data_IF_571387540691
#
_entry.id   IF_571387540691
#
_cell.length_a   1.000
_cell.length_b   1.000
_cell.length_c   1.000
_cell.angle_alpha   90.00
_cell.angle_beta   90.00
_cell.angle_gamma   90.00
#
_symmetry.space_group_name_H-M   'P 1'
#
loop_
_entity.id
_entity.type
_entity.pdbx_description
1 polymer ?
#
# COMPACT_ATOMS: atom_id res chain seq x y z
N UNK A 1 18.15 73.21 7.37
CA UNK A 1 17.08 72.74 5.95
C UNK A 1 16.57 71.32 6.62
N UNK A 2 15.62 71.01 7.59
CA UNK A 2 14.17 71.18 7.12
C UNK A 2 13.59 70.46 5.76
N UNK A 3 12.86 69.60 5.89
CA UNK A 3 11.50 69.28 6.91
C UNK A 3 10.85 67.99 6.64
N UNK A 4 10.30 67.47 7.22
CA UNK A 4 9.59 66.03 7.74
C UNK A 4 8.15 66.43 7.24
N UNK A 5 7.39 64.92 7.15
CA UNK A 5 5.73 65.24 7.32
C UNK A 5 4.95 64.86 6.06
N UNK A 6 4.12 63.97 6.00
CA UNK A 6 2.83 62.92 6.90
C UNK A 6 1.97 62.50 5.99
N UNK A 7 1.52 61.66 5.99
CA UNK A 7 0.35 61.02 6.06
C UNK A 7 -0.68 61.60 5.04
N UNK A 8 -1.73 60.79 4.42
CA UNK A 8 -3.46 60.49 4.48
C UNK A 8 -3.61 59.25 3.58
N UNK A 9 -5.27 58.85 4.63
CA UNK A 9 -5.90 58.26 4.11
C UNK A 9 -7.15 58.39 3.52
N UNK A 10 -7.58 57.06 3.05
CA UNK A 10 -9.13 57.06 3.03
C UNK A 10 -9.08 56.18 1.68
N UNK A 11 -9.39 54.98 2.19
CA UNK A 11 -11.29 54.38 1.87
C UNK A 11 -12.06 54.55 0.54
N UNK A 12 -12.52 53.78 -0.28
CA UNK A 12 -13.98 53.19 0.42
C UNK A 12 -14.05 51.97 -0.69
N UNK A 13 -14.11 50.17 -0.28
CA UNK A 13 -15.47 49.53 -0.74
C UNK A 13 -15.81 49.51 -1.96
N UNK A 14 -15.68 48.21 -2.30
CA UNK A 14 -17.09 47.23 -2.76
C UNK A 14 -17.13 46.01 -2.28
N UNK A 15 -17.88 45.29 -2.14
CA UNK A 15 -18.12 43.99 -1.54
C UNK A 15 -18.65 42.78 -2.82
N UNK A 16 -17.82 41.72 -2.92
CA UNK A 16 -19.16 40.52 -2.73
C UNK A 16 -18.41 39.12 -2.45
N UNK A 17 -19.08 38.62 -2.03
CA UNK A 17 -19.22 37.64 -0.83
C UNK A 17 -19.91 36.35 -1.94
N UNK A 18 -19.63 35.03 -1.63
CA UNK A 18 -20.42 34.40 -1.73
C UNK A 18 -19.84 32.99 -1.01
N UNK A 19 -20.04 32.53 0.18
CA UNK A 19 -20.64 31.88 0.95
C UNK A 19 -20.99 30.56 0.91
N UNK A 20 -21.19 29.45 0.72
CA UNK A 20 -21.63 28.34 -0.01
C UNK A 20 -22.02 27.25 1.64
N UNK A 21 -22.84 27.70 2.79
CA UNK A 21 -22.93 26.75 3.29
C UNK A 21 -24.33 25.68 3.37
N UNK A 22 -24.39 24.65 3.27
CA UNK A 22 -25.07 23.69 2.88
C UNK A 22 -25.60 23.73 4.52
N UNK A 23 -27.23 23.47 4.49
CA UNK A 23 -27.87 23.52 5.89
C UNK A 23 -28.60 21.88 5.85
N UNK A 24 -28.92 22.26 7.39
CA UNK A 24 -28.94 20.98 7.84
C UNK A 24 -30.90 20.80 8.29
N UNK A 25 -31.19 20.25 7.83
CA UNK A 25 -32.97 20.23 7.96
C UNK A 25 -32.95 18.61 8.77
N UNK A 26 -33.81 19.32 9.81
CA UNK A 26 -34.28 18.53 11.02
C UNK A 26 -35.94 18.26 10.48
N UNK A 27 -36.50 17.42 10.51
CA UNK A 27 -37.93 17.48 10.48
C UNK A 27 -38.47 16.93 11.63
N UNK A 28 -38.90 18.05 12.66
CA UNK A 28 -39.90 17.59 13.82
C UNK A 28 -41.68 17.49 13.08
N UNK A 29 -42.05 16.73 13.59
CA UNK A 29 -43.94 16.79 13.33
C UNK A 29 -44.37 16.63 14.49
N UNK A 30 -45.29 17.01 15.29
CA UNK A 30 -45.93 16.50 16.40
C UNK A 30 -47.53 16.83 16.07
N UNK A 31 -48.47 16.15 16.84
CA UNK A 31 -49.44 15.63 16.27
C UNK A 31 -50.74 15.67 17.09
N UNK A 32 -51.48 15.03 16.12
CA UNK A 32 -53.20 15.75 16.59
C UNK A 32 -53.88 13.70 16.65
N UNK A 33 -55.05 14.00 17.42
CA UNK A 33 -55.52 12.54 18.43
C UNK A 33 -56.42 11.89 17.73
N UNK A 34 -56.84 11.00 18.37
CA UNK A 34 -57.98 9.91 18.37
C UNK A 34 -58.15 8.73 17.46
N UNK A 35 -58.88 7.54 18.15
CA UNK A 35 -59.29 7.33 19.04
C UNK A 35 -59.62 5.53 19.20
N UNK A 36 -59.43 4.84 20.79
CA UNK A 36 -59.62 3.95 20.99
C UNK A 36 -60.43 2.86 20.25
N UNK A 37 -59.86 1.31 20.17
CA UNK A 37 -60.45 0.42 21.26
C UNK A 37 -59.81 -0.59 20.95
N UNK A 38 -59.54 -1.41 22.51
CA UNK A 38 -59.25 -3.10 22.25
C UNK A 38 -60.86 -3.53 22.26
N UNK A 39 -60.66 -5.28 22.02
CA UNK A 39 -60.63 -6.37 22.99
C UNK A 39 -60.03 -7.48 22.18
N UNK A 40 -59.22 -8.03 23.33
CA UNK A 40 -59.55 -9.53 24.03
C UNK A 40 -58.70 -10.66 23.23
N UNK A 41 -58.15 -11.40 23.95
CA UNK A 41 -56.66 -12.62 23.95
C UNK A 41 -57.81 -13.75 23.35
N UNK A 42 -56.89 -14.56 22.83
CA UNK A 42 -56.64 -16.58 22.60
C UNK A 42 -55.74 -16.85 22.01
N UNK A 43 -55.14 -18.26 22.01
CA UNK A 43 -53.74 -18.02 21.87
C UNK A 43 -54.18 -19.75 20.94
N UNK A 44 -53.57 -19.85 19.76
CA UNK A 44 -52.97 -21.28 19.23
C UNK A 44 -51.52 -21.22 19.49
N UNK A 45 -51.17 -22.69 19.88
CA UNK A 45 -49.78 -23.55 20.46
C UNK A 45 -49.10 -23.66 18.80
N UNK A 46 -47.62 -23.19 19.37
CA UNK A 46 -46.87 -24.00 19.03
C UNK A 46 -46.68 -25.12 17.49
N UNK A 47 -45.61 -24.13 16.23
CA UNK A 47 -44.86 -25.40 16.14
C UNK A 47 -43.54 -24.37 15.90
N UNK A 48 -42.53 -24.00 16.79
CA UNK A 48 -41.38 -23.80 16.68
C UNK A 48 -40.86 -24.50 15.38
N UNK A 49 -40.29 -24.00 14.60
CA UNK A 49 -38.89 -23.88 14.03
C UNK A 49 -37.44 -23.28 14.38
N UNK A 50 -37.68 -24.00 15.29
CA UNK A 50 -35.97 -23.44 16.20
C UNK A 50 -34.84 -24.57 15.65
N UNK A 51 -34.87 -24.81 13.93
CA UNK A 51 -33.96 -25.84 14.08
C UNK A 51 -33.55 -25.11 12.84
N UNK A 52 -33.14 -24.52 12.22
CA UNK A 52 -32.81 -24.56 10.41
C UNK A 52 -30.83 -23.36 10.50
N UNK A 53 -31.07 -22.52 10.98
CA UNK A 53 -29.53 -21.66 10.80
C UNK A 53 -28.81 -22.26 11.42
N UNK A 54 -28.48 -23.12 12.56
CA UNK A 54 -27.32 -24.18 12.64
C UNK A 54 -26.84 -25.34 11.89
N UNK A 55 -28.05 -25.52 11.02
CA UNK A 55 -27.57 -26.55 9.95
C UNK A 55 -26.84 -25.99 8.69
N UNK A 56 -27.49 -24.89 8.20
CA UNK A 56 -27.24 -23.83 7.15
C UNK A 56 -25.99 -23.40 7.16
N UNK A 57 -25.48 -22.84 8.85
CA UNK A 57 -24.73 -22.49 8.79
C UNK A 57 -23.42 -23.39 8.68
N UNK A 58 -23.47 -24.68 9.48
CA UNK A 58 -22.44 -25.71 9.29
C UNK A 58 -22.14 -26.29 7.95
N UNK A 59 -23.54 -26.42 6.96
CA UNK A 59 -22.84 -26.61 5.54
C UNK A 59 -22.44 -25.60 4.91
N UNK A 60 -22.53 -24.40 5.35
CA UNK A 60 -21.76 -23.25 4.60
C UNK A 60 -20.19 -23.10 4.81
N UNK A 61 -19.95 -23.21 6.37
CA UNK A 61 -18.59 -23.39 6.66
C UNK A 61 -17.91 -24.61 6.47
N UNK A 62 -18.19 -26.21 6.08
CA UNK A 62 -17.96 -26.90 5.28
C UNK A 62 -17.87 -26.68 4.03
N UNK A 63 -18.57 -25.83 2.83
CA UNK A 63 -18.30 -25.29 1.84
C UNK A 63 -17.17 -24.56 1.70
N UNK A 64 -17.04 -23.53 2.66
CA UNK A 64 -15.80 -22.54 2.54
C UNK A 64 -14.74 -23.12 2.63
N UNK A 65 -14.37 -24.31 3.99
CA UNK A 65 -12.99 -24.96 4.10
C UNK A 65 -13.21 -25.44 2.97
N UNK A 66 -14.08 -26.55 1.98
CA UNK A 66 -13.53 -27.51 0.75
C UNK A 66 -12.61 -26.65 -0.06
N UNK A 67 -13.75 -25.14 -0.21
CA UNK A 67 -12.78 -24.14 -1.14
C UNK A 67 -11.85 -24.04 -1.09
N UNK A 68 -11.14 -23.83 0.31
CA UNK A 68 -10.10 -22.92 0.53
C UNK A 68 -9.39 -24.22 0.35
N UNK A 69 -9.62 -25.67 1.15
CA UNK A 69 -8.55 -26.68 0.60
C UNK A 69 -8.13 -26.52 -0.44
N UNK A 70 -9.25 -26.63 -1.44
CA UNK A 70 -9.37 -26.68 -3.40
C UNK A 70 -8.10 -25.43 -3.68
N UNK A 71 -8.24 -24.43 -2.46
CA UNK A 71 -7.35 -22.67 -3.23
C UNK A 71 -6.00 -23.35 -3.20
N UNK A 72 -5.54 -23.74 -1.86
CA UNK A 72 -4.29 -23.97 -1.08
C UNK A 72 -3.56 -25.03 -1.95
N UNK A 73 -4.34 -25.97 -2.48
CA UNK A 73 -3.56 -26.88 -3.02
C UNK A 73 -3.41 -26.76 -4.77
N UNK A 74 -4.30 -25.98 -5.44
CA UNK A 74 -4.56 -24.90 -6.30
C UNK A 74 -3.02 -24.32 -6.68
N UNK A 75 -2.59 -23.17 -5.93
CA UNK A 75 -1.76 -22.34 -5.29
C UNK A 75 -0.49 -23.01 -5.02
N UNK A 76 -0.15 -24.19 -4.33
CA UNK A 76 0.79 -25.39 -4.33
C UNK A 76 1.30 -26.17 -5.54
N UNK A 77 0.49 -26.19 -6.31
CA UNK A 77 0.60 -27.24 -7.37
C UNK A 77 1.56 -26.28 -8.57
N UNK A 78 1.63 -24.82 -9.04
CA UNK A 78 2.48 -24.08 -9.74
C UNK A 78 4.20 -24.33 -9.26
N UNK A 79 4.57 -25.02 -9.66
CA UNK A 79 6.06 -24.37 -10.25
C UNK A 79 7.00 -24.32 -9.01
N UNK A 80 7.23 -25.35 -7.94
CA UNK A 80 7.91 -25.37 -6.56
C UNK A 80 9.41 -26.27 -7.09
N UNK A 81 9.28 -26.12 -8.86
CA UNK A 81 10.38 -27.40 -9.15
C UNK A 81 11.64 -26.99 -9.68
N UNK A 82 11.47 -26.03 -9.27
CA UNK A 82 12.86 -25.44 -10.16
C UNK A 82 14.19 -24.50 -9.85
N UNK A 83 13.84 -24.58 -8.26
CA UNK A 83 14.51 -23.21 -7.80
C UNK A 83 15.31 -24.23 -6.44
N UNK A 84 16.51 -24.81 -6.73
CA UNK A 84 17.45 -24.59 -6.02
C UNK A 84 17.71 -23.24 -5.14
N UNK A 85 18.69 -23.33 -4.30
CA UNK A 85 18.61 -22.65 -3.33
C UNK A 85 19.65 -21.33 -3.61
N UNK A 86 19.84 -21.16 -4.88
CA UNK A 86 20.61 -20.24 -5.49
C UNK A 86 20.06 -19.29 -6.71
N UNK A 87 18.90 -18.95 -6.36
CA UNK A 87 18.22 -17.73 -7.11
C UNK A 87 18.81 -16.41 -7.06
N UNK A 88 19.56 -15.80 -6.23
CA UNK A 88 20.62 -15.28 -6.06
C UNK A 88 21.36 -15.18 -7.18
N UNK A 89 21.21 -13.90 -8.53
CA UNK A 89 22.22 -13.58 -9.38
C UNK A 89 23.88 -13.64 -8.51
N UNK A 90 24.82 -14.52 -9.07
CA UNK A 90 26.45 -14.37 -8.24
C UNK A 90 26.75 -13.08 -8.64
N UNK A 91 26.26 -12.20 -8.82
CA UNK A 91 26.67 -10.30 -8.66
C UNK A 91 25.66 -10.03 -7.37
N UNK A 92 24.40 -10.53 -7.12
CA UNK A 92 23.52 -9.51 -5.72
C UNK A 92 24.23 -9.24 -4.66
N UNK A 93 24.62 -8.30 -4.66
CA UNK A 93 25.40 -7.69 -3.52
C UNK A 93 24.76 -7.45 -2.37
N UNK A 94 23.49 -8.18 -2.00
CA UNK A 94 22.49 -7.97 -0.33
C UNK A 94 22.31 -9.19 -0.07
N UNK A 95 22.47 -9.07 1.20
CA UNK A 95 21.92 -9.72 2.07
C UNK A 95 20.46 -9.74 2.38
N UNK A 96 19.58 -11.18 1.71
CA UNK A 96 17.90 -10.96 1.96
C UNK A 96 17.77 -11.34 3.52
N UNK A 97 16.73 -10.54 3.99
CA UNK A 97 15.78 -11.17 5.06
C UNK A 97 14.22 -10.92 4.80
N UNK A 98 14.06 -12.03 5.29
CA UNK A 98 12.10 -12.25 4.65
C UNK A 98 11.42 -12.82 5.67
N UNK A 99 10.63 -12.22 6.19
CA UNK A 99 10.04 -12.84 7.42
C UNK A 99 8.38 -13.54 6.72
N UNK A 100 7.91 -14.38 7.07
CA UNK A 100 6.64 -14.55 6.83
C UNK A 100 5.38 -14.01 7.45
N UNK A 101 4.77 -13.53 7.00
CA UNK A 101 3.76 -12.62 7.15
C UNK A 101 3.58 -11.06 7.28
N UNK A 102 4.66 -11.15 6.53
CA UNK A 102 4.75 -9.32 6.50
C UNK A 102 5.02 -9.09 4.72
N UNK A 103 4.22 -8.21 4.46
CA UNK A 103 4.36 -7.42 3.15
C UNK A 103 5.31 -6.90 2.90
N UNK A 104 7.01 -7.27 3.18
CA UNK A 104 8.00 -6.28 2.72
C UNK A 104 9.37 -7.12 3.24
N UNK A 105 10.04 -7.20 1.86
CA UNK A 105 11.34 -7.95 2.20
C UNK A 105 13.09 -7.12 2.52
N UNK A 106 13.85 -7.02 3.35
CA UNK A 106 14.53 -6.21 3.63
C UNK A 106 15.98 -6.94 2.99
N UNK A 107 16.61 -5.84 2.51
CA UNK A 107 17.79 -6.13 1.53
C UNK A 107 19.13 -5.32 2.90
N UNK A 108 19.78 -6.07 2.64
CA UNK A 108 20.95 -5.18 3.13
C UNK A 108 22.53 -5.32 2.91
N UNK A 109 23.61 -4.21 2.98
CA UNK A 109 25.04 -4.50 2.76
C UNK A 109 25.64 -3.25 3.27
N UNK A 110 26.44 -3.91 3.90
CA UNK A 110 27.53 -2.69 4.01
C UNK A 110 28.31 -2.52 3.00
N UNK A 111 28.78 -1.18 2.72
CA UNK A 111 29.91 -0.56 1.28
C UNK A 111 30.69 0.62 2.35
N UNK A 112 31.92 0.41 2.13
CA UNK A 112 32.90 1.88 2.29
C UNK A 112 32.11 2.74 3.57
N UNK A 113 32.33 1.68 4.65
CA UNK A 113 31.65 1.99 5.84
C UNK A 113 30.29 2.67 6.16
N UNK A 114 29.13 2.58 4.86
CA UNK A 114 27.99 3.03 4.91
C UNK A 114 27.33 1.83 5.02
N UNK A 115 26.20 1.99 6.01
CA UNK A 115 24.97 1.07 5.78
C UNK A 115 23.50 1.50 5.06
N UNK A 116 23.57 0.05 4.13
CA UNK A 116 22.75 0.43 3.37
C UNK A 116 21.51 -0.62 3.34
N UNK A 117 20.21 -0.05 3.90
CA UNK A 117 19.09 -0.78 4.05
C UNK A 117 17.96 -0.74 2.78
N UNK A 118 17.44 -1.53 1.87
CA UNK A 118 16.44 -1.44 0.78
C UNK A 118 15.41 -1.79 2.03
N UNK A 119 14.26 -1.79 1.45
CA UNK A 119 12.72 -2.25 2.06
C UNK A 119 11.98 -2.48 0.85
N UNK A 120 11.74 -3.22 0.07
CA UNK A 120 11.54 -3.71 -0.73
C UNK A 120 9.67 -3.98 -0.35
N UNK A 121 8.70 -3.61 -0.83
CA UNK A 121 7.50 -3.68 -0.79
C UNK A 121 6.93 -4.51 -1.95
N UNK A 122 5.50 -5.54 -1.19
CA UNK A 122 4.73 -6.34 -2.32
C UNK A 122 4.42 -5.25 -3.23
N UNK A 123 4.47 -5.61 -4.75
CA UNK A 123 3.70 -4.83 -6.10
C UNK A 123 2.62 -4.84 -5.32
N UNK A 124 1.93 -3.47 -6.27
CA UNK A 124 0.59 -3.37 -6.32
C UNK A 124 -0.06 -4.32 -7.06
N UNK A 125 -0.97 -5.18 -7.50
CA UNK A 125 -1.58 -6.21 -7.90
C UNK A 125 -2.32 -4.85 -8.91
N UNK A 126 -2.84 -4.19 -9.66
CA UNK A 126 -3.11 -3.44 -10.57
C UNK A 126 -3.81 -4.55 -11.24
N UNK A 127 -5.39 -5.10 -10.80
CA UNK A 127 -5.97 -5.82 -11.86
C UNK A 127 -6.35 -4.94 -12.55
N UNK A 128 -6.34 -4.64 -14.03
CA UNK A 128 -7.04 -4.11 -15.18
C UNK A 128 -8.51 -4.32 -14.66
N UNK A 129 -9.40 -4.03 -13.74
CA UNK A 129 -10.76 -4.16 -14.14
C UNK A 129 -10.87 -2.65 -15.13
N UNK A 130 -10.32 -2.51 -16.20
CA UNK A 130 -11.54 -1.80 -17.02
C UNK A 130 -12.01 -2.22 -17.56
N UNK A 131 -13.36 -2.63 -17.34
CA UNK A 131 -14.52 -2.97 -18.43
C UNK A 131 -14.22 -2.03 -19.55
N UNK A 132 -13.78 -2.62 -20.36
CA UNK A 132 -13.82 -1.74 -21.80
C UNK A 132 -13.10 -2.60 -23.02
N UNK A 133 -14.91 -3.45 -23.48
CA UNK A 133 -14.77 -4.50 -24.28
C UNK A 133 -14.44 -3.67 -25.97
N UNK A 134 -13.29 -3.83 -26.56
CA UNK A 134 -12.91 -3.72 -28.07
C UNK A 134 -11.98 -4.69 -28.20
N UNK A 135 -11.79 -5.43 -28.76
CA UNK A 135 -11.10 -6.53 -29.37
C UNK A 135 -10.23 -5.95 -30.93
N UNK A 136 -8.88 -6.19 -30.52
CA UNK A 136 -7.74 -6.57 -31.59
C UNK A 136 -6.88 -7.01 -30.84
N UNK A 137 -6.27 -8.27 -31.24
CA UNK A 137 -5.08 -9.10 -30.70
C UNK A 137 -4.12 -8.21 -30.85
N UNK A 138 -3.58 -7.33 -29.79
CA UNK A 138 -1.51 -7.07 -29.80
C UNK A 138 -1.46 -7.43 -28.42
N UNK A 139 -0.47 -8.27 -28.13
CA UNK A 139 0.33 -8.74 -27.24
C UNK A 139 -0.41 -7.95 -25.94
N UNK A 140 -1.39 -8.66 -25.12
CA UNK A 140 -2.11 -8.73 -24.19
C UNK A 140 -1.01 -7.58 -22.77
N UNK A 141 -1.07 -6.43 -22.04
CA UNK A 141 -0.23 -5.39 -21.75
C UNK A 141 0.46 -6.16 -20.64
N UNK A 142 1.56 -5.89 -20.73
CA UNK A 142 2.80 -6.81 -20.05
C UNK A 142 2.15 -5.57 -18.90
N UNK A 143 1.76 -6.31 -17.86
CA UNK A 143 1.16 -5.39 -16.45
C UNK A 143 2.48 -5.82 -15.37
N UNK A 144 2.99 -4.33 -15.90
CA UNK A 144 4.34 -4.00 -15.73
C UNK A 144 4.46 -3.60 -14.10
N UNK A 145 4.09 -4.82 -13.35
CA UNK A 145 3.61 -4.56 -12.03
C UNK A 145 5.07 -3.83 -11.19
N UNK A 146 4.91 -2.59 -10.19
CA UNK A 146 5.94 -2.07 -10.17
C UNK A 146 6.33 -2.62 -8.89
N UNK A 147 7.20 -2.39 -8.12
CA UNK A 147 7.44 -2.76 -6.55
C UNK A 147 8.05 -1.26 -6.76
N UNK A 148 7.45 -1.03 -5.30
CA UNK A 148 7.65 0.21 -4.21
C UNK A 148 9.17 -0.04 -3.31
N UNK A 149 10.06 0.33 -3.65
CA UNK A 149 10.78 0.29 -2.52
C UNK A 149 11.84 1.39 -1.83
N UNK A 150 12.04 1.52 -0.60
CA UNK A 150 12.60 2.82 0.20
C UNK A 150 14.25 1.88 0.62
N UNK A 151 15.39 3.10 -0.34
CA UNK A 151 16.69 2.74 0.44
C UNK A 151 17.35 4.20 0.98
N UNK A 152 17.78 3.37 2.34
CA UNK A 152 18.22 4.19 3.11
C UNK A 152 19.78 4.08 3.45
N UNK A 153 20.44 4.85 3.11
CA UNK A 153 21.76 4.77 3.20
C UNK A 153 22.05 5.51 4.69
N UNK A 154 23.05 5.31 5.47
CA UNK A 154 23.28 5.52 6.57
C UNK A 154 24.68 5.87 6.71
N UNK A 155 25.21 6.19 7.03
CA UNK A 155 26.89 6.82 7.42
C UNK A 155 26.98 6.94 8.88
N UNK A 156 28.55 6.41 9.30
CA UNK A 156 28.97 6.55 10.59
C UNK A 156 28.41 7.02 11.57
N UNK A 157 27.76 8.66 11.51
CA UNK A 157 27.64 9.88 11.89
C UNK A 157 25.85 9.47 12.30
N UNK A 158 25.83 8.45 12.01
CA UNK A 158 24.00 8.25 11.92
C UNK A 158 23.06 9.16 10.83
N UNK A 159 23.93 10.11 10.12
CA UNK A 159 22.58 10.66 9.24
C UNK A 159 22.64 9.47 8.17
N UNK A 160 21.38 9.48 7.55
CA UNK A 160 20.79 8.94 6.34
C UNK A 160 20.11 9.34 5.14
N UNK A 161 20.19 8.97 4.23
CA UNK A 161 19.88 10.04 3.06
C UNK A 161 18.67 8.47 2.83
N UNK A 162 17.69 9.01 2.35
CA UNK A 162 16.52 7.89 2.03
C UNK A 162 16.01 8.71 0.79
N UNK A 163 15.77 7.32 -0.09
CA UNK A 163 15.39 7.32 -1.35
C UNK A 163 13.62 6.84 -1.59
N UNK A 164 12.61 7.20 -1.80
CA UNK A 164 11.59 6.65 -2.14
C UNK A 164 11.66 6.70 -4.06
N UNK A 165 11.74 5.06 -4.15
CA UNK A 165 11.75 4.51 -5.30
C UNK A 165 10.41 3.92 -6.10
N UNK A 166 10.70 3.46 -7.07
CA UNK A 166 9.82 2.85 -8.27
C UNK A 166 10.62 1.98 -8.91
N UNK A 167 10.95 0.08 -8.68
CA UNK A 167 11.37 -0.75 -9.50
C UNK A 167 10.64 -1.04 -11.06
N UNK A 168 11.04 -1.07 -11.95
CA UNK A 168 10.25 -1.50 -13.40
C UNK A 168 11.05 -2.33 -13.90
N UNK A 169 10.70 -3.50 -14.58
CA UNK A 169 11.70 -4.29 -15.51
C UNK A 169 12.76 -3.56 -16.02
N UNK A 170 13.99 -3.62 -15.74
CA UNK A 170 15.31 -3.42 -16.28
C UNK A 170 15.32 -1.43 -15.57
N UNK A 171 14.30 -0.96 -15.14
CA UNK A 171 14.64 0.68 -14.43
C UNK A 171 14.14 0.37 -13.05
N UNK A 172 14.79 1.43 -12.29
CA UNK A 172 14.17 2.26 -10.98
C UNK A 172 14.31 3.55 -11.38
N UNK A 173 13.31 3.94 -10.98
CA UNK A 173 12.77 5.31 -10.98
C UNK A 173 12.45 6.04 -9.75
N UNK A 174 13.46 7.27 -9.54
CA UNK A 174 13.33 8.12 -7.76
C UNK A 174 12.29 8.75 -8.30
N UNK A 175 11.63 8.91 -7.00
CA UNK A 175 10.62 9.37 -6.85
C UNK A 175 10.57 11.02 -5.73
N UNK A 176 11.34 10.39 -4.68
CA UNK A 176 11.51 11.77 -3.88
C UNK A 176 12.96 11.17 -2.56
N UNK A 177 13.49 11.89 -2.51
CA UNK A 177 14.32 11.78 -1.43
C UNK A 177 14.46 12.66 -0.06
N UNK A 178 14.69 12.28 0.59
CA UNK A 178 14.61 12.97 2.03
C UNK A 178 15.94 12.61 3.44
N UNK A 179 16.13 13.43 3.93
CA UNK A 179 17.43 13.60 5.11
C UNK A 179 16.82 13.55 6.52
N UNK A 180 17.53 12.24 7.23
CA UNK A 180 16.99 11.82 8.53
C UNK A 180 18.79 11.69 9.38
N UNK A 181 18.02 12.67 10.28
CA UNK A 181 19.16 12.49 11.58
C UNK A 181 18.80 11.75 12.56
N UNK A 182 20.16 11.46 13.58
CA UNK A 182 19.96 10.34 14.39
C UNK A 182 19.05 11.17 15.50
N UNK A 183 18.02 10.88 16.30
CA UNK A 183 17.09 11.05 16.99
C UNK A 183 16.13 11.62 16.61
N UNK A 184 15.95 11.97 15.52
CA UNK A 184 14.67 13.20 14.34
C UNK A 184 13.62 12.44 15.43
N UNK A 185 12.80 13.32 15.73
CA UNK A 185 11.02 12.90 15.57
C UNK A 185 9.94 13.11 14.43
N UNK A 186 9.12 12.60 14.25
CA UNK A 186 8.34 12.27 13.29
C UNK A 186 8.12 13.56 12.61
N UNK A 187 7.69 14.48 13.16
CA UNK A 187 7.87 16.08 12.29
C UNK A 187 8.85 16.88 11.96
N UNK A 188 10.05 15.95 12.63
CA UNK A 188 11.91 16.41 11.86
C UNK A 188 11.70 16.05 10.55
N UNK A 189 11.23 14.62 10.50
CA UNK A 189 11.15 13.85 9.09
C UNK A 189 10.20 14.14 8.35
N UNK A 190 8.90 14.57 8.51
CA UNK A 190 8.57 15.65 7.59
C UNK A 190 9.00 17.13 7.03
N UNK A 191 9.21 17.60 8.14
CA UNK A 191 10.25 19.11 7.86
C UNK A 191 11.11 18.69 6.60
N UNK A 192 12.28 17.63 6.81
CA UNK A 192 13.38 16.96 6.37
C UNK A 192 12.92 16.39 4.40
N UNK A 193 11.31 16.90 3.98
CA UNK A 193 11.01 16.53 3.02
C UNK A 193 12.16 17.12 1.97
N UNK A 194 12.63 16.67 1.00
CA UNK A 194 13.01 17.80 -0.25
C UNK A 194 12.09 17.84 -1.11
N UNK A 195 12.65 18.72 -2.10
CA UNK A 195 11.77 18.78 -3.45
C UNK A 195 11.08 17.42 -3.85
N UNK A 196 10.07 17.64 -4.91
CA UNK A 196 10.01 16.69 -6.09
C UNK A 196 11.28 16.12 -6.74
N UNK A 197 11.59 15.03 -6.63
CA UNK A 197 12.92 14.72 -7.78
C UNK A 197 13.02 15.11 -9.44
N UNK A 198 11.74 15.25 -9.80
CA UNK A 198 11.85 15.70 -11.38
C UNK A 198 11.90 17.54 -11.37
N UNK A 199 12.11 17.67 -10.19
CA UNK A 199 12.23 19.52 -10.40
C UNK A 199 13.79 19.73 -9.93
N UNK A 200 14.31 18.40 -9.73
CA UNK A 200 15.63 18.58 -9.60
C UNK A 200 16.32 18.93 -10.92
N UNK A 201 17.76 19.89 -11.24
CA UNK A 201 18.47 19.81 -11.63
C UNK A 201 19.37 18.60 -12.37
N UNK A 202 18.84 18.32 -13.87
CA UNK A 202 19.32 17.19 -14.56
C UNK A 202 20.66 16.17 -14.12
N UNK A 203 21.37 17.01 -14.22
CA UNK A 203 22.60 16.44 -13.76
C UNK A 203 23.38 16.14 -12.47
N UNK A 204 22.01 16.71 -11.39
CA UNK A 204 22.06 16.14 -10.09
C UNK A 204 21.63 15.09 -9.96
N UNK A 205 20.24 14.92 -10.83
CA UNK A 205 19.33 13.33 -11.08
C UNK A 205 20.06 12.28 -11.65
N UNK A 206 21.17 12.45 -12.37
CA UNK A 206 22.51 11.75 -12.65
C UNK A 206 23.02 11.17 -11.73
N UNK A 207 23.70 12.06 -11.26
CA UNK A 207 24.43 11.64 -9.53
C UNK A 207 23.83 11.12 -8.94
N UNK A 208 22.54 10.88 -8.62
CA UNK A 208 21.85 10.22 -7.93
C UNK A 208 21.53 9.07 -8.00
N UNK A 209 21.14 8.22 -9.15
CA UNK A 209 20.98 7.21 -9.73
C UNK A 209 22.12 6.50 -10.31
N UNK A 210 23.55 6.85 -10.20
CA UNK A 210 24.74 7.08 -10.16
C UNK A 210 25.35 6.33 -8.48
N UNK A 211 24.59 7.38 -7.55
CA UNK A 211 24.75 7.08 -6.38
C UNK A 211 23.88 5.85 -5.50
N UNK A 212 23.10 5.41 -6.13
CA UNK A 212 22.69 4.20 -6.00
C UNK A 212 23.35 3.20 -6.51
N UNK A 213 23.64 3.16 -7.55
CA UNK A 213 24.23 1.65 -9.07
C UNK A 213 25.73 1.77 -8.06
N UNK A 214 26.16 2.26 -7.29
CA UNK A 214 27.47 2.01 -7.11
C UNK A 214 27.48 1.26 -6.11
N UNK A 215 25.84 1.28 -4.76
CA UNK A 215 26.18 1.13 -3.63
C UNK A 215 25.20 -0.71 -3.57
N UNK A 216 25.03 -0.48 -5.30
CA UNK A 216 24.21 -2.17 -5.43
C UNK A 216 22.65 -1.97 -6.14
N UNK A 217 21.84 -0.92 -5.62
CA UNK A 217 20.65 -0.41 -6.46
C UNK A 217 21.13 -0.39 -7.81
N UNK A 218 20.44 -1.64 -8.57
CA UNK A 218 20.81 -1.59 -9.98
C UNK A 218 19.63 -1.83 -10.72
N UNK A 219 19.47 -1.59 -12.19
CA UNK A 219 18.10 -1.49 -12.93
C UNK A 219 18.63 -3.30 -13.52
N UNK A 220 19.66 -3.95 -13.66
CA UNK A 220 20.10 -5.22 -13.68
C UNK A 220 19.59 -6.14 -12.35
N UNK A 221 19.14 -5.69 -11.49
CA UNK A 221 18.83 -7.01 -10.48
C UNK A 221 17.60 -6.71 -9.89
N UNK A 222 16.50 -5.97 -11.11
CA UNK A 222 15.18 -5.65 -10.68
C UNK A 222 14.25 -6.81 -11.44
N UNK A 223 14.36 -7.36 -12.69
CA UNK A 223 14.05 -8.49 -12.74
C UNK A 223 14.06 -9.47 -12.07
N UNK A 224 15.36 -10.13 -11.01
CA UNK A 224 15.51 -10.73 -10.21
C UNK A 224 14.13 -10.64 -8.66
N UNK A 225 14.12 -8.96 -8.90
CA UNK A 225 13.37 -8.69 -7.04
C UNK A 225 12.28 -9.27 -7.91
N UNK A 226 11.40 -8.54 -9.03
CA UNK A 226 10.25 -9.02 -8.99
C UNK A 226 9.61 -10.33 -9.03
N UNK A 227 10.76 -11.37 -9.53
CA UNK A 227 10.68 -12.81 -9.51
C UNK A 227 10.48 -13.28 -7.53
N UNK A 228 11.43 -12.50 -7.02
CA UNK A 228 11.41 -12.73 -6.03
C UNK A 228 10.35 -12.24 -5.29
N UNK A 229 10.01 -11.10 -5.67
CA UNK A 229 8.24 -10.53 -4.82
C UNK A 229 7.11 -11.16 -5.84
N UNK A 230 6.89 -12.10 -6.51
CA UNK A 230 6.16 -12.70 -7.16
C UNK A 230 5.53 -13.75 -6.30
N UNK A 231 7.00 -14.39 -5.95
CA UNK A 231 6.77 -15.63 -5.26
C UNK A 231 6.69 -15.32 -4.08
N UNK A 232 6.98 -14.11 -3.19
CA UNK A 232 6.72 -13.84 -2.02
C UNK A 232 5.39 -14.00 -1.62
N UNK A 233 4.62 -13.44 -3.02
CA UNK A 233 3.01 -12.65 -2.82
C UNK A 233 2.14 -14.18 -2.82
N UNK A 234 2.70 -14.76 -3.30
CA UNK A 234 1.76 -15.99 -3.27
C UNK A 234 2.03 -17.02 -2.30
N UNK A 235 3.43 -17.24 -1.57
CA UNK A 235 3.47 -17.83 -0.41
C UNK A 235 2.62 -17.21 0.61
N UNK A 236 2.51 -15.57 0.94
CA UNK A 236 1.97 -14.82 2.10
C UNK A 236 0.35 -15.07 1.74
N UNK A 237 0.21 -15.58 0.04
CA UNK A 237 -1.46 -15.62 0.20
C UNK A 237 -2.16 -17.23 0.62
N UNK A 238 -1.11 -18.16 0.07
CA UNK A 238 -0.86 -19.50 0.91
C UNK A 238 -1.17 -19.24 2.09
N UNK A 239 -0.31 -18.73 3.12
CA UNK A 239 -0.22 -18.19 4.27
C UNK A 239 -1.49 -17.81 5.09
N UNK A 240 -1.70 -16.90 4.23
CA UNK A 240 -3.11 -16.34 5.01
C UNK A 240 -4.64 -17.35 4.27
N UNK A 241 -4.46 -18.15 3.58
CA UNK A 241 -5.56 -19.11 3.31
C UNK A 241 -5.45 -20.16 4.97
N UNK A 242 -4.32 -20.69 5.04
CA UNK A 242 -4.28 -21.34 6.13
C UNK A 242 -4.47 -20.82 7.48
N UNK A 243 -4.18 -19.39 8.00
CA UNK A 243 -4.87 -18.93 8.69
C UNK A 243 -6.46 -18.44 8.52
N UNK A 244 -7.58 -18.44 7.55
CA UNK A 244 -8.58 -18.26 7.39
C UNK A 244 -8.78 -20.03 7.99
N UNK A 245 -8.39 -20.96 7.14
CA UNK A 245 -8.91 -22.20 7.20
C UNK A 245 -8.86 -22.81 8.71
N UNK A 246 -7.86 -22.06 9.83
CA UNK A 246 -7.53 -22.51 11.24
C UNK A 246 -8.49 -21.45 11.41
N UNK A 247 -9.06 -20.25 11.70
CA UNK A 247 -9.95 -19.34 12.19
C UNK A 247 -11.51 -20.35 11.59
N UNK A 248 -11.91 -20.67 10.61
CA UNK A 248 -12.83 -21.40 10.65
C UNK A 248 -12.91 -23.33 10.90
N UNK A 249 -12.02 -23.19 11.70
CA UNK A 249 -11.67 -24.89 12.26
C UNK A 249 -12.02 -24.82 13.77
N UNK A 250 -12.06 -23.62 14.55
CA UNK A 250 -11.77 -23.07 15.65
C UNK A 250 -13.68 -22.95 16.22
#
# INVERSE_FOLDING_TARGET
>A
MAFALCIRRSATKFASTNGRVRSISAVVNRPSLARNSSPLLRPFASRGFLYSTAIDRLSSEQTLLRVIDTEINSALQIDDRDLDEEMTPGSFPFRIEDNPGRQTVTLTRDYNGEHIKVVVSMPSLVTDESDDDDGDDVDGPSNESSIPLVVTVTKKSGLSLEFSCMAFPDEIAIDALSVKHPGDSLEDQMANEGPDFEDLDENLKKTFYKFLEIRGVKASTTNFLHEYMMRKVKQEYVLWLKNVKKFMEE
#
